data_IF_189423888382
#
_entry.id   IF_189423888382
#
_cell.length_a   1.000
_cell.length_b   1.000
_cell.length_c   1.000
_cell.angle_alpha   90.00
_cell.angle_beta   90.00
_cell.angle_gamma   90.00
#
_symmetry.space_group_name_H-M   'P 1'
#
loop_
_entity.id
_entity.type
_entity.pdbx_description
1 polymer ?
#
# COMPACT_ATOMS: atom_id res chain seq x y z
N UNK A 1 5.32 -18.82 -7.39
CA UNK A 1 4.27 -17.93 -6.79
C UNK A 1 5.41 -17.51 -5.12
N UNK A 2 5.00 -18.73 -4.19
CA UNK A 2 5.36 -18.05 -2.72
C UNK A 2 6.84 -19.23 -2.38
N UNK A 3 7.04 -19.62 -3.19
CA UNK A 3 8.28 -20.67 -2.95
C UNK A 3 9.39 -20.22 -1.82
N UNK A 4 9.02 -20.83 -0.61
CA UNK A 4 10.37 -20.80 0.33
C UNK A 4 9.67 -19.52 1.46
N UNK A 5 8.27 -19.14 1.29
CA UNK A 5 7.25 -18.55 2.09
C UNK A 5 6.14 -19.41 3.16
N UNK A 6 6.30 -19.24 3.98
CA UNK A 6 5.18 -19.88 4.71
C UNK A 6 3.95 -18.76 5.39
N UNK A 7 2.81 -19.89 5.45
CA UNK A 7 1.85 -18.65 6.03
C UNK A 7 0.94 -19.50 7.15
N UNK A 8 0.48 -18.62 8.04
CA UNK A 8 -0.92 -19.40 8.86
C UNK A 8 -2.21 -18.63 7.76
N UNK A 9 -2.95 -19.59 8.39
CA UNK A 9 -3.98 -19.25 7.78
C UNK A 9 -5.70 -19.11 8.98
N UNK A 10 -6.53 -18.03 9.25
CA UNK A 10 -7.49 -18.45 9.75
C UNK A 10 -8.78 -18.95 9.51
N UNK A 11 -9.66 -19.95 10.72
CA UNK A 11 -10.00 -20.88 9.82
C UNK A 11 -11.70 -20.07 9.37
N UNK A 12 -11.86 -18.70 9.15
CA UNK A 12 -12.51 -18.08 8.25
C UNK A 12 -11.87 -18.35 6.94
N UNK A 13 -10.15 -18.41 6.73
CA UNK A 13 -9.97 -18.27 4.85
C UNK A 13 -10.73 -19.89 4.25
N UNK A 14 -11.17 -19.35 3.30
CA UNK A 14 -11.76 -20.53 2.32
C UNK A 14 -10.49 -21.72 2.34
N UNK A 15 -10.96 -22.59 1.66
CA UNK A 15 -9.89 -23.88 1.50
C UNK A 15 -9.44 -23.31 -0.02
N UNK A 16 -9.85 -22.99 -0.63
CA UNK A 16 -9.61 -22.45 -2.14
C UNK A 16 -8.31 -21.32 -1.94
N UNK A 17 -8.23 -20.64 -0.92
CA UNK A 17 -6.90 -19.95 -1.07
C UNK A 17 -5.76 -20.65 -0.12
N UNK A 18 -6.25 -21.60 0.74
CA UNK A 18 -4.67 -22.54 0.93
C UNK A 18 -4.48 -23.50 0.55
N UNK A 19 -5.29 -24.02 -0.46
CA UNK A 19 -4.62 -25.11 -1.99
C UNK A 19 -3.62 -24.30 -3.19
N UNK A 20 -4.31 -22.72 -3.31
CA UNK A 20 -3.57 -22.45 -4.15
C UNK A 20 -2.00 -21.66 -3.53
N UNK A 21 -2.06 -21.30 -2.14
CA UNK A 21 -0.87 -20.93 -1.57
C UNK A 21 -0.09 -21.95 -1.52
N UNK A 22 -0.53 -23.16 -1.49
CA UNK A 22 0.47 -24.42 -1.49
C UNK A 22 0.90 -24.80 -2.88
N UNK A 23 -0.04 -24.75 -4.07
CA UNK A 23 0.33 -25.31 -5.15
C UNK A 23 1.06 -24.11 -6.02
N UNK A 24 1.05 -23.10 -5.71
CA UNK A 24 2.52 -22.00 -5.61
C UNK A 24 3.67 -21.81 -4.77
N UNK A 25 3.84 -23.03 -4.20
CA UNK A 25 4.89 -23.44 -4.14
C UNK A 25 5.24 -23.25 -2.12
N UNK A 26 3.90 -22.36 -1.71
CA UNK A 26 4.18 -21.99 0.22
C UNK A 26 4.01 -23.19 0.78
N UNK A 27 4.62 -22.97 2.42
CA UNK A 27 4.35 -23.68 3.17
C UNK A 27 3.57 -23.16 4.59
N UNK A 28 2.63 -24.22 4.94
CA UNK A 28 1.25 -23.70 6.15
C UNK A 28 2.43 -24.47 7.06
N UNK A 29 2.49 -23.45 7.92
CA UNK A 29 3.38 -23.85 9.60
C UNK A 29 2.41 -22.97 10.72
N UNK A 30 2.46 -22.73 11.79
CA UNK A 30 1.81 -22.55 13.26
C UNK A 30 1.88 -20.43 12.87
N UNK A 31 1.12 -20.07 13.71
CA UNK A 31 1.28 -18.47 13.93
C UNK A 31 2.64 -18.05 14.07
N UNK A 32 3.00 -18.21 14.71
CA UNK A 32 4.34 -17.93 15.66
C UNK A 32 5.69 -17.85 14.73
N UNK A 33 5.53 -18.64 13.41
CA UNK A 33 6.52 -19.03 12.67
C UNK A 33 6.36 -18.73 11.25
N UNK A 34 5.30 -18.19 10.79
CA UNK A 34 4.74 -17.73 9.51
C UNK A 34 5.25 -17.20 9.10
N UNK A 35 5.98 -16.68 7.56
CA UNK A 35 5.83 -15.07 7.33
C UNK A 35 4.67 -14.51 7.07
N UNK A 36 4.05 -15.06 6.82
CA UNK A 36 2.52 -14.13 6.64
C UNK A 36 1.50 -14.98 7.73
N UNK A 37 0.53 -14.32 7.98
CA UNK A 37 -1.16 -14.25 8.35
C UNK A 37 -2.20 -13.83 7.93
N UNK A 38 -2.57 -14.78 7.33
CA UNK A 38 -4.23 -14.67 6.07
C UNK A 38 -5.17 -14.99 7.17
N UNK A 39 -6.70 -13.80 7.12
CA UNK A 39 -7.62 -14.46 7.79
C UNK A 39 -8.91 -13.37 6.69
N UNK A 40 -9.79 -13.94 6.44
CA UNK A 40 -10.92 -13.36 6.47
C UNK A 40 -11.65 -12.75 7.06
N UNK A 41 -11.94 -12.44 8.26
CA UNK A 41 -12.58 -12.07 9.28
C UNK A 41 -11.96 -11.93 10.42
N UNK A 42 -11.91 -10.35 10.60
CA UNK A 42 -11.45 -9.88 12.01
C UNK A 42 -11.65 -10.43 13.34
N UNK A 43 -13.41 -10.84 13.11
CA UNK A 43 -13.98 -11.12 14.24
C UNK A 43 -13.79 -12.75 14.90
N UNK A 44 -13.33 -13.25 13.48
CA UNK A 44 -12.87 -14.71 13.85
C UNK A 44 -11.82 -15.07 15.33
N UNK A 45 -12.44 -15.69 15.87
CA UNK A 45 -11.94 -16.24 17.46
C UNK A 45 -10.25 -16.55 17.30
N UNK A 46 -10.03 -17.09 16.36
CA UNK A 46 -8.37 -17.87 16.19
C UNK A 46 -7.73 -16.22 15.62
N UNK A 47 -8.36 -15.32 15.26
CA UNK A 47 -7.23 -14.10 14.57
C UNK A 47 -7.94 -13.05 15.64
N UNK A 48 -9.01 -13.19 16.34
CA UNK A 48 -8.60 -11.98 17.70
C UNK A 48 -7.92 -12.77 18.59
N UNK A 49 -7.39 -14.07 18.73
CA UNK A 49 -6.46 -14.41 19.43
C UNK A 49 -4.87 -13.91 18.88
N UNK A 50 -5.04 -13.35 17.99
CA UNK A 50 -3.83 -13.23 17.28
C UNK A 50 -3.47 -11.49 17.54
N UNK A 51 -4.56 -10.96 17.54
CA UNK A 51 -4.70 -9.11 17.99
C UNK A 51 -5.31 -9.30 19.28
N UNK A 52 -5.18 -9.91 20.10
CA UNK A 52 -4.42 -9.88 21.48
C UNK A 52 -3.63 -10.12 21.96
N UNK A 53 -2.28 -10.85 20.90
CA UNK A 53 -1.30 -11.62 21.50
C UNK A 53 -0.85 -10.52 21.22
N UNK A 54 0.80 -10.17 22.47
CA UNK A 54 1.96 -9.54 22.82
C UNK A 54 2.48 -9.18 21.25
N UNK A 55 2.67 -9.71 20.41
CA UNK A 55 3.59 -9.88 19.15
C UNK A 55 2.79 -9.39 18.23
N UNK A 56 1.30 -8.72 18.84
CA UNK A 56 0.70 -8.13 17.94
C UNK A 56 0.46 -6.38 18.32
N UNK A 57 0.61 -6.58 19.59
CA UNK A 57 0.63 -5.42 20.19
C UNK A 57 2.00 -4.53 20.07
N UNK A 58 3.02 -5.23 19.62
CA UNK A 58 4.33 -4.92 19.88
C UNK A 58 4.52 -4.24 18.39
N UNK A 59 3.52 -4.57 17.13
CA UNK A 59 3.58 -4.43 16.20
C UNK A 59 4.38 -5.44 15.09
N UNK A 60 5.15 -6.32 15.88
CA UNK A 60 5.42 -7.78 15.13
C UNK A 60 4.81 -8.69 14.07
N UNK A 61 3.56 -8.35 14.47
CA UNK A 61 2.82 -8.94 13.62
C UNK A 61 1.80 -8.28 12.26
N UNK A 62 1.38 -8.76 11.03
CA UNK A 62 0.30 -7.90 10.33
C UNK A 62 -0.56 -8.80 10.15
N UNK A 63 -2.08 -8.98 9.84
CA UNK A 63 -3.05 -9.88 9.67
C UNK A 63 -2.78 -9.76 8.43
N UNK A 64 -3.38 -10.03 7.34
CA UNK A 64 -3.53 -9.92 5.51
C UNK A 64 -4.96 -10.18 5.69
N UNK A 65 -5.94 -9.63 5.07
CA UNK A 65 -7.14 -10.70 4.27
C UNK A 65 -6.87 -11.56 3.37
N UNK A 66 -7.17 -12.61 3.42
CA UNK A 66 -6.93 -13.95 2.59
C UNK A 66 -7.09 -13.42 0.86
N UNK A 67 -8.25 -12.36 0.49
CA UNK A 67 -7.83 -12.00 -0.69
C UNK A 67 -6.77 -11.51 -1.70
N UNK A 68 -6.11 -11.48 -0.74
CA UNK A 68 -4.94 -10.99 -1.43
C UNK A 68 -4.25 -12.09 -2.15
N UNK A 69 -4.43 -12.94 -1.97
CA UNK A 69 -4.38 -14.09 -3.18
C UNK A 69 -5.18 -14.55 -3.98
N UNK A 70 -6.42 -14.33 -4.22
CA UNK A 70 -6.95 -14.12 -5.11
C UNK A 70 -6.73 -13.16 -6.27
N UNK A 71 -6.53 -11.97 -5.86
CA UNK A 71 -6.06 -11.36 -6.02
C UNK A 71 -4.36 -11.37 -6.92
N UNK A 72 -3.60 -12.39 -6.38
CA UNK A 72 -2.32 -12.66 -6.92
C UNK A 72 -2.50 -14.04 -7.95
N UNK A 73 -3.32 -14.57 -7.45
CA UNK A 73 -4.50 -15.86 -8.70
C UNK A 73 -4.63 -14.79 -10.00
N UNK A 74 -5.06 -13.83 -9.99
CA UNK A 74 -5.36 -13.04 -11.28
C UNK A 74 -4.79 -12.07 -11.94
N UNK A 75 -3.64 -11.77 -11.35
CA UNK A 75 -2.64 -11.00 -11.79
C UNK A 75 -1.44 -11.88 -12.38
N UNK A 76 -1.37 -13.02 -11.74
CA UNK A 76 -0.15 -14.23 -11.99
C UNK A 76 1.13 -13.68 -11.27
N UNK A 77 1.32 -12.65 -10.23
CA UNK A 77 2.17 -12.21 -10.10
C UNK A 77 2.27 -11.71 -8.72
N UNK A 78 3.10 -11.72 -7.67
CA UNK A 78 3.06 -11.62 -6.72
C UNK A 78 3.75 -10.04 -6.27
N UNK A 79 4.24 -9.37 -7.65
CA UNK A 79 5.17 -8.26 -7.32
C UNK A 79 4.53 -7.17 -8.12
N UNK A 80 3.33 -7.41 -8.59
CA UNK A 80 2.27 -6.71 -8.90
C UNK A 80 1.62 -6.36 -8.42
N UNK A 81 1.00 -6.76 -7.17
CA UNK A 81 -0.02 -7.13 -6.41
C UNK A 81 0.32 -5.92 -4.65
N UNK A 82 0.41 -5.12 -4.53
CA UNK A 82 0.66 -4.29 -3.12
C UNK A 82 -0.28 -4.74 -2.02
N UNK A 83 0.38 -5.83 -1.04
CA UNK A 83 -0.53 -6.80 0.05
C UNK A 83 -0.36 -5.55 1.22
N UNK A 84 -0.03 -4.33 0.94
CA UNK A 84 -0.78 -3.54 1.85
C UNK A 84 -2.17 -2.87 1.86
N UNK A 85 -2.65 -2.78 0.77
CA UNK A 85 -4.26 -2.83 0.55
C UNK A 85 -4.82 -4.07 1.02
N UNK A 86 -4.79 -5.23 1.40
CA UNK A 86 -5.00 -5.92 1.80
C UNK A 86 -4.89 -6.30 3.31
N UNK A 87 -4.26 -5.26 4.43
CA UNK A 87 -3.97 -5.72 5.85
C UNK A 87 -5.66 -5.21 6.58
N UNK A 88 -5.67 -6.26 7.41
CA UNK A 88 -7.26 -7.03 8.01
C UNK A 88 -6.92 -6.29 9.72
N UNK A 89 -7.40 -4.73 9.88
CA UNK A 89 -6.85 -4.41 11.41
C UNK A 89 -8.02 -5.12 12.06
N UNK A 90 -7.70 -4.57 13.83
CA UNK A 90 -9.12 -5.70 14.66
C UNK A 90 -10.51 -4.42 14.50
N UNK A 91 -11.43 -5.12 14.57
CA UNK A 91 -12.60 -4.75 14.26
C UNK A 91 -12.89 -3.41 15.46
N UNK A 92 -12.28 -2.85 16.51
CA UNK A 92 -12.26 -1.48 17.17
C UNK A 92 -11.33 -0.37 16.12
N UNK A 93 -10.51 -1.31 15.61
CA UNK A 93 -9.63 -0.10 14.83
C UNK A 93 -11.05 0.45 13.58
N UNK A 94 -11.34 -0.61 12.82
CA UNK A 94 -12.35 -0.49 11.92
C UNK A 94 -13.48 0.05 12.29
N UNK A 95 -13.65 -0.03 13.11
CA UNK A 95 -15.05 1.29 13.40
C UNK A 95 -14.37 2.83 13.54
N UNK A 96 -13.73 3.18 14.35
CA UNK A 96 -13.23 3.84 14.33
C UNK A 96 -12.96 4.86 12.93
N UNK A 97 -12.13 4.28 12.07
CA UNK A 97 -12.33 4.72 10.65
C UNK A 97 -13.35 5.06 9.75
N UNK A 98 -14.27 3.87 9.89
CA UNK A 98 -15.92 4.17 9.77
C UNK A 98 -16.25 5.49 10.41
N UNK A 99 -16.07 5.49 11.03
CA UNK A 99 -16.76 7.00 12.55
C UNK A 99 -15.91 8.91 11.73
N UNK A 100 -14.92 8.21 11.84
CA UNK A 100 -13.73 8.85 11.13
C UNK A 100 -13.91 9.39 9.66
N UNK A 101 -14.26 8.40 9.12
CA UNK A 101 -14.92 8.91 7.52
C UNK A 101 -16.33 9.51 7.44
N UNK A 102 -17.54 9.27 8.64
CA UNK A 102 -18.70 9.51 8.97
C UNK A 102 -18.98 11.03 9.08
N UNK A 103 -17.97 11.56 9.78
CA UNK A 103 -17.70 12.66 10.27
C UNK A 103 -17.29 13.57 9.39
N UNK A 104 -17.08 13.43 8.11
CA UNK A 104 -16.30 14.48 7.06
C UNK A 104 -17.91 14.62 5.90
N UNK A 105 -18.62 14.11 6.04
CA UNK A 105 -19.95 13.72 5.11
C UNK A 105 -21.01 14.70 6.08
N UNK A 106 -20.58 16.19 5.79
CA UNK A 106 -21.53 17.15 6.23
C UNK A 106 -21.28 18.63 5.84
N UNK A 107 -20.94 18.62 4.41
CA UNK A 107 -21.33 19.84 3.34
C UNK A 107 -20.55 19.90 1.95
N UNK A 108 -21.20 18.77 1.06
CA UNK A 108 -20.91 18.91 0.27
C UNK A 108 -22.00 18.36 -0.77
N UNK A 109 -23.16 18.92 -0.45
CA UNK A 109 -24.23 18.57 -1.75
C UNK A 109 -24.39 18.99 -2.94
N UNK A 110 -23.54 17.97 -3.42
CA UNK A 110 -23.71 17.98 -4.88
C UNK A 110 -24.38 16.60 -5.51
N UNK A 111 -25.06 16.27 -6.05
CA UNK A 111 -25.87 14.59 -6.63
C UNK A 111 -25.21 14.30 -7.75
N UNK A 112 -24.98 12.94 -7.42
CA UNK A 112 -23.92 11.94 -8.32
C UNK A 112 -23.88 10.90 -8.32
N UNK A 113 -25.08 10.10 -8.32
CA UNK A 113 -24.72 8.56 -8.69
C UNK A 113 -24.29 7.26 -8.26
N UNK A 114 -24.93 6.67 -7.41
CA UNK A 114 -24.67 5.13 -7.15
C UNK A 114 -23.93 4.12 -8.43
N UNK A 115 -22.45 3.77 -7.84
CA UNK A 115 -22.45 2.88 -8.85
C UNK A 115 -22.18 1.35 -7.70
N UNK A 116 -23.17 0.92 -7.51
CA UNK A 116 -23.38 -0.88 -7.22
C UNK A 116 -23.37 -1.27 -8.62
N UNK A 117 -23.36 -2.14 -8.57
CA UNK A 117 -23.69 -3.66 -9.89
C UNK A 117 -22.50 -3.52 -11.06
N UNK A 118 -21.45 -4.41 -11.22
CA UNK A 118 -21.36 -5.19 -12.37
C UNK A 118 -20.77 -4.45 -13.29
N UNK A 119 -19.62 -4.79 -13.92
CA UNK A 119 -19.41 -5.25 -15.08
C UNK A 119 -17.60 -5.39 -15.23
N UNK A 120 -17.29 -6.82 -14.87
CA UNK A 120 -16.38 -7.61 -15.46
C UNK A 120 -16.29 -7.65 -17.10
N UNK A 121 -15.76 -6.84 -17.98
CA UNK A 121 -15.69 -7.33 -19.67
C UNK A 121 -15.04 -6.27 -20.06
N UNK A 122 -13.57 -5.61 -20.20
CA UNK A 122 -12.89 -5.48 -21.28
C UNK A 122 -11.46 -5.18 -21.15
N UNK A 123 -10.63 -6.57 -21.51
CA UNK A 123 -9.88 -6.20 -21.61
C UNK A 123 -9.52 -5.70 -23.23
N UNK A 124 -9.60 -4.41 -23.22
CA UNK A 124 -8.90 -3.53 -24.53
C UNK A 124 -7.63 -4.00 -24.75
N UNK A 125 -7.31 -5.00 -25.47
CA UNK A 125 -5.88 -5.47 -26.76
C UNK A 125 -5.44 -3.93 -27.48
N UNK A 126 -4.57 -3.08 -27.70
CA UNK A 126 -4.22 -2.56 -28.14
C UNK A 126 -3.15 -2.63 -29.37
N UNK A 127 -3.41 -2.75 -30.51
CA UNK A 127 -2.55 -2.98 -31.21
C UNK A 127 -0.77 -2.56 -31.31
N UNK A 128 0.24 -3.73 -31.87
CA UNK A 128 1.51 -2.96 -31.66
C UNK A 128 1.54 -2.61 -33.15
N UNK A 129 2.14 -1.79 -33.17
CA UNK A 129 2.59 -1.36 -34.40
C UNK A 129 4.48 -0.78 -34.27
N UNK A 130 4.76 -1.54 -34.52
CA UNK A 130 6.37 -1.77 -35.24
C UNK A 130 6.99 -0.58 -35.58
N UNK A 131 7.80 0.14 -35.55
CA UNK A 131 9.33 0.61 -35.59
C UNK A 131 10.18 0.63 -35.24
N UNK A 132 11.92 0.66 -35.55
CA UNK A 132 12.92 -0.02 -34.54
C UNK A 132 13.79 0.67 -34.24
N UNK A 133 15.03 0.32 -33.47
CA UNK A 133 16.41 0.66 -32.90
C UNK A 133 16.51 1.87 -31.89
N UNK A 134 17.40 0.85 -30.82
CA UNK A 134 18.57 1.87 -29.85
C UNK A 134 17.85 2.01 -28.32
N UNK A 135 18.76 1.86 -27.30
CA UNK A 135 18.46 0.67 -26.71
C UNK A 135 18.28 1.42 -25.19
N UNK A 136 18.35 0.54 -24.24
CA UNK A 136 18.27 0.39 -22.51
C UNK A 136 17.60 1.59 -21.81
N UNK A 137 16.45 1.62 -21.42
CA UNK A 137 16.46 2.25 -19.67
C UNK A 137 14.84 1.52 -19.22
N UNK A 138 15.43 0.20 -18.34
CA UNK A 138 14.27 0.04 -17.17
C UNK A 138 13.83 1.23 -17.05
N UNK A 139 12.57 1.76 -17.47
CA UNK A 139 11.41 2.68 -16.84
C UNK A 139 10.93 1.40 -15.95
N UNK A 140 9.97 1.64 -14.45
CA UNK A 140 9.18 1.12 -14.29
C UNK A 140 7.60 2.14 -14.84
N UNK A 141 7.10 1.19 -15.38
CA UNK A 141 5.11 2.01 -15.80
C UNK A 141 5.08 1.90 -14.65
N UNK A 142 4.69 3.43 -14.44
CA UNK A 142 3.64 3.61 -13.29
C UNK A 142 2.45 4.22 -14.08
N UNK A 143 1.84 3.36 -13.00
CA UNK A 143 0.11 3.33 -14.03
C UNK A 143 -0.55 4.49 -13.23
N UNK A 144 -0.53 5.20 -14.56
CA UNK A 144 -2.02 6.24 -14.39
C UNK A 144 -1.92 7.36 -12.91
N UNK A 145 -1.23 8.29 -12.54
CA UNK A 145 -1.76 9.26 -11.68
C UNK A 145 -2.97 10.23 -12.90
N UNK A 146 -4.00 9.62 -12.35
CA UNK A 146 -4.94 10.77 -12.80
C UNK A 146 -6.05 11.11 -11.99
N UNK A 147 -5.52 11.02 -10.59
CA UNK A 147 -6.16 11.29 -9.16
C UNK A 147 -5.92 13.00 -8.64
N UNK A 148 -4.88 13.16 -8.87
CA UNK A 148 -4.30 14.39 -8.51
C UNK A 148 -5.93 15.62 -9.08
N UNK A 149 -6.22 16.53 -7.98
CA UNK A 149 -7.18 17.95 -8.40
C UNK A 149 -6.42 18.56 -9.64
N UNK A 150 -7.19 18.50 -10.69
CA UNK A 150 -6.94 19.16 -12.28
C UNK A 150 -7.17 20.97 -11.76
N UNK A 151 -7.74 21.03 -10.78
CA UNK A 151 -7.56 22.59 -10.09
C UNK A 151 -6.30 23.45 -9.68
N UNK A 152 -5.70 22.35 -9.29
CA UNK A 152 -3.56 23.17 -9.25
C UNK A 152 -2.86 23.08 -10.71
N UNK A 153 -3.66 22.70 -11.75
CA UNK A 153 -3.31 23.31 -13.15
C UNK A 153 -2.89 24.80 -12.82
N UNK A 154 -2.18 25.82 -12.04
CA UNK A 154 -1.92 26.94 -12.19
C UNK A 154 -0.70 26.87 -13.40
N UNK A 155 -0.68 27.63 -14.67
CA UNK A 155 0.32 27.41 -15.27
C UNK A 155 0.65 28.63 -14.74
N UNK A 156 2.32 28.72 -14.94
CA UNK A 156 2.99 30.10 -14.69
C UNK A 156 4.42 29.78 -13.57
N UNK A 157 4.20 28.70 -13.26
CA UNK A 157 5.43 28.20 -12.40
C UNK A 157 6.54 28.12 -12.72
N UNK A 158 7.36 28.61 -12.28
CA UNK A 158 8.93 28.59 -12.71
C UNK A 158 9.66 26.93 -12.75
N UNK A 159 10.67 26.80 -13.69
CA UNK A 159 11.24 25.41 -13.64
C UNK A 159 12.11 25.34 -12.53
N UNK A 160 12.25 23.69 -12.11
CA UNK A 160 12.74 23.49 -10.64
C UNK A 160 13.89 23.66 -10.29
N UNK A 161 14.89 24.45 -12.13
CA UNK A 161 15.94 24.44 -12.02
C UNK A 161 16.01 26.30 -11.68
N UNK A 162 15.07 26.59 -11.61
CA UNK A 162 14.77 28.42 -11.09
C UNK A 162 13.95 28.72 -10.16
N UNK A 163 13.57 27.38 -8.93
CA UNK A 163 13.34 27.59 -8.05
C UNK A 163 14.85 27.95 -6.76
N UNK A 164 14.34 29.25 -5.86
CA UNK A 164 15.35 29.59 -4.94
C UNK A 164 15.50 28.86 -3.83
N UNK A 165 17.17 28.37 -3.50
CA UNK A 165 16.80 27.67 -2.97
C UNK A 165 16.68 28.43 -1.56
N UNK A 166 15.96 27.79 -0.25
CA UNK A 166 15.18 28.59 0.98
C UNK A 166 16.68 28.53 1.62
N UNK A 167 17.03 29.57 2.00
CA UNK A 167 18.14 29.92 2.62
C UNK A 167 18.01 29.68 4.40
N UNK A 168 16.84 29.63 4.89
CA UNK A 168 16.53 29.99 6.53
C UNK A 168 16.62 28.57 7.58
N UNK A 169 16.61 28.34 8.10
CA UNK A 169 16.64 26.86 8.86
C UNK A 169 15.45 26.68 8.99
N UNK A 170 15.65 25.82 8.24
CA UNK A 170 14.24 24.59 8.64
C UNK A 170 14.53 24.44 9.97
N UNK A 171 12.88 24.33 10.65
CA UNK A 171 12.56 23.96 11.94
C UNK A 171 11.37 23.16 11.82
N UNK A 172 10.85 21.87 12.19
CA UNK A 172 10.46 20.89 12.73
C UNK A 172 9.10 21.13 13.49
N UNK A 173 8.18 21.32 13.18
CA UNK A 173 6.78 21.43 14.13
C UNK A 173 6.43 20.23 14.16
N UNK A 174 6.82 19.88 15.93
CA UNK A 174 6.08 18.16 16.49
C UNK A 174 5.12 19.12 17.90
N UNK A 175 3.92 18.71 17.46
CA UNK A 175 3.49 19.23 18.66
C UNK A 175 3.35 18.96 20.22
N UNK A 176 3.75 19.61 20.80
CA UNK A 176 3.99 19.57 22.23
C UNK A 176 6.19 19.13 22.54
N UNK A 177 6.46 19.73 21.72
CA UNK A 177 8.03 19.17 21.71
C UNK A 177 8.44 20.75 21.21
N UNK A 178 9.45 21.19 22.13
CA UNK A 178 10.61 22.33 21.51
C UNK A 178 11.18 21.49 20.54
N UNK A 179 11.15 22.82 19.30
CA UNK A 179 11.93 21.77 17.89
C UNK A 179 13.01 21.55 17.98
N UNK A 180 13.54 20.40 17.22
CA UNK A 180 15.02 20.43 16.95
C UNK A 180 15.22 21.46 15.77
N UNK A 181 16.61 21.99 15.99
CA UNK A 181 17.72 22.48 15.06
C UNK A 181 18.22 21.28 14.15
N UNK A 182 18.58 21.51 12.60
CA UNK A 182 19.50 21.02 12.27
C UNK A 182 20.13 21.46 11.19
N UNK A 183 21.32 22.07 11.87
CA UNK A 183 22.18 22.75 10.68
C UNK A 183 22.89 21.89 9.71
N UNK A 184 23.09 22.36 8.65
CA UNK A 184 23.88 21.95 6.96
C UNK A 184 25.20 22.43 7.60
N UNK A 185 26.32 21.92 7.59
CA UNK A 185 27.65 21.41 7.94
C UNK A 185 28.06 21.59 6.86
N UNK A 186 28.44 22.77 6.20
CA UNK A 186 29.38 22.55 4.61
C UNK A 186 30.81 22.09 5.04
N UNK A 187 30.64 21.12 4.03
CA UNK A 187 32.17 20.24 3.67
C UNK A 187 32.95 21.35 3.67
N UNK A 188 34.30 21.95 3.56
CA UNK A 188 35.12 22.77 3.46
C UNK A 188 35.82 21.63 2.23
N UNK A 189 35.89 22.43 1.23
CA UNK A 189 37.07 21.99 0.27
C UNK A 189 38.36 21.81 0.60
N UNK A 190 39.34 20.57 0.51
CA UNK A 190 40.27 20.08 0.78
C UNK A 190 41.29 20.86 -0.50
N UNK A 191 42.09 22.05 -0.64
CA UNK A 191 42.74 22.62 -1.47
C UNK A 191 43.80 21.66 -1.24
N UNK A 192 43.88 20.85 -2.41
CA UNK A 192 45.05 20.39 -2.99
C UNK A 192 45.86 20.96 -4.39
N UNK A 193 47.20 21.53 -3.42
CA UNK A 193 48.61 22.28 -3.91
C UNK A 193 49.50 21.80 -3.39
#
# INVERSE_FOLDING_TARGET
MFTNRTAWFSNSVRRGSRWFWVSEGGGITSWETADYLFSEDATCPDTERIFESVDYAENRLTVFHSFYLAACEKCHSVKSVCIGHYVLPPVSVQEDDRLALGNRQKEEDYSGGCCDHTDINSCHEVPFLDTPDTPQREGALCCGVQHYPVNNMVTGYVSIDELRTYSGELQDFLPGHCGSSVSKKRRSTVDIA
#
